data_IF_234306118626
#
_entry.id   IF_234306118626
#
_cell.length_a   1.000
_cell.length_b   1.000
_cell.length_c   1.000
_cell.angle_alpha   90.00
_cell.angle_beta   90.00
_cell.angle_gamma   90.00
#
_symmetry.space_group_name_H-M   'P 1'
#
loop_
_entity.id
_entity.type
_entity.pdbx_description
1 polymer ?
#
# COMPACT_ATOMS: atom_id res chain seq x y z
N UNK A 1 25.20 12.56 -8.59
CA UNK A 1 24.45 12.89 -10.13
C UNK A 1 22.77 12.50 -10.13
N UNK A 2 22.02 13.46 -10.09
CA UNK A 2 20.33 12.57 -10.18
C UNK A 2 20.16 12.16 -11.26
N UNK A 3 20.46 10.86 -11.43
CA UNK A 3 19.02 10.38 -12.95
C UNK A 3 17.99 10.68 -12.62
N UNK A 4 17.55 11.57 -14.00
CA UNK A 4 16.54 11.85 -14.56
C UNK A 4 15.44 10.76 -14.59
N UNK A 5 14.73 11.03 -13.69
CA UNK A 5 13.61 9.77 -13.72
C UNK A 5 12.71 10.15 -14.69
N UNK A 6 12.31 9.39 -15.74
CA UNK A 6 11.76 9.24 -16.67
C UNK A 6 9.64 8.93 -16.18
N UNK A 7 9.09 9.40 -17.06
CA UNK A 7 7.60 9.26 -16.86
C UNK A 7 7.43 7.81 -17.11
N UNK A 8 8.20 7.03 -18.01
CA UNK A 8 7.79 5.83 -18.15
C UNK A 8 8.60 4.59 -16.88
N UNK A 9 9.16 5.12 -16.52
CA UNK A 9 9.95 4.70 -15.38
C UNK A 9 9.16 4.44 -14.19
N UNK A 10 8.50 6.03 -13.72
CA UNK A 10 7.93 5.95 -12.54
C UNK A 10 6.12 5.12 -13.09
N UNK A 11 5.76 4.96 -14.27
CA UNK A 11 4.59 4.00 -14.70
C UNK A 11 5.32 2.69 -14.54
N UNK A 12 6.56 2.51 -14.82
CA UNK A 12 6.68 1.08 -14.36
C UNK A 12 6.74 0.73 -13.20
N UNK A 13 7.49 1.35 -12.12
CA UNK A 13 7.11 1.17 -10.67
C UNK A 13 5.57 1.24 -10.31
N UNK A 14 4.41 2.05 -10.45
CA UNK A 14 3.54 2.16 -10.47
C UNK A 14 2.64 0.62 -11.14
N UNK A 15 2.70 -0.22 -11.99
CA UNK A 15 2.48 -0.96 -12.57
C UNK A 15 3.46 -2.20 -11.68
N UNK A 16 4.51 -2.02 -11.45
CA UNK A 16 5.10 -3.08 -10.72
C UNK A 16 4.10 -3.13 -9.07
N UNK A 17 4.18 -2.23 -8.71
CA UNK A 17 3.32 -2.48 -7.09
C UNK A 17 1.79 -2.75 -7.55
N UNK A 18 1.23 -2.59 -8.52
CA UNK A 18 -0.20 -3.26 -8.98
C UNK A 18 -0.19 -4.88 -9.16
N UNK A 19 1.04 -5.01 -9.36
CA UNK A 19 1.56 -6.15 -9.99
C UNK A 19 2.09 -7.43 -8.59
N UNK A 20 2.66 -6.73 -7.39
CA UNK A 20 2.82 -7.10 -6.50
C UNK A 20 1.21 -7.00 -5.50
N UNK A 21 0.48 -6.68 -5.37
CA UNK A 21 -0.95 -6.51 -5.05
C UNK A 21 -1.80 -7.75 -6.08
N UNK A 22 -1.42 -7.78 -7.23
CA UNK A 22 -1.75 -9.00 -7.68
C UNK A 22 -1.63 -10.32 -7.20
N UNK A 23 -0.37 -10.62 -7.28
CA UNK A 23 0.17 -11.66 -6.37
C UNK A 23 -0.19 -12.39 -5.23
N UNK A 24 -0.24 -10.83 -4.40
CA UNK A 24 -0.59 -11.62 -2.92
C UNK A 24 -2.41 -11.67 -2.95
N UNK A 25 -3.19 -11.49 -4.21
CA UNK A 25 -4.22 -11.04 -3.96
C UNK A 25 -5.14 -12.69 -3.53
N UNK A 26 -4.40 -14.18 -3.84
CA UNK A 26 -5.14 -15.20 -3.40
C UNK A 26 -4.94 -15.16 -2.20
N UNK A 27 -4.29 -14.61 -1.28
CA UNK A 27 -4.22 -14.50 0.33
C UNK A 27 -5.28 -13.95 0.58
N UNK A 28 -6.46 -12.97 0.21
CA UNK A 28 -6.97 -12.46 1.05
C UNK A 28 -8.31 -13.26 0.30
N UNK A 29 -9.65 -13.76 1.28
CA UNK A 29 -10.70 -14.29 0.77
C UNK A 29 -11.59 -13.73 0.26
N UNK A 30 -11.12 -12.12 1.20
CA UNK A 30 -12.31 -10.68 0.82
C UNK A 30 -11.52 -9.72 0.08
N UNK A 31 -12.30 -9.05 -0.67
CA UNK A 31 -11.43 -7.93 -1.22
C UNK A 31 -11.47 -6.69 -0.81
N UNK A 32 -12.25 -6.64 0.67
CA UNK A 32 -11.74 -5.51 1.45
C UNK A 32 -9.87 -5.09 2.24
N UNK A 33 -9.94 -6.34 2.62
CA UNK A 33 -8.55 -6.87 3.37
C UNK A 33 -7.26 -6.85 1.90
N UNK A 34 -7.41 -7.03 0.75
CA UNK A 34 -6.86 -6.72 0.05
C UNK A 34 -6.70 -5.71 -0.98
N UNK A 35 -7.72 -4.51 -0.97
CA UNK A 35 -7.64 -3.19 -1.00
C UNK A 35 -6.71 -2.71 0.03
N UNK A 36 -6.95 -2.80 1.30
CA UNK A 36 -6.72 -1.96 2.65
C UNK A 36 -4.75 -2.92 2.43
N UNK A 37 -4.33 -3.87 2.18
CA UNK A 37 -3.06 -4.28 2.10
C UNK A 37 -2.11 -3.81 0.70
N UNK A 38 -3.24 -3.37 -0.35
CA UNK A 38 -2.46 -2.20 -1.74
C UNK A 38 -2.49 -0.59 -1.03
N UNK A 39 -3.35 -0.02 -0.13
CA UNK A 39 -3.02 1.32 0.59
C UNK A 39 -2.06 1.08 1.63
N UNK A 40 -1.94 0.30 2.39
CA UNK A 40 -1.03 -0.04 3.09
C UNK A 40 0.31 -0.11 2.56
N UNK A 41 0.91 -0.87 1.32
CA UNK A 41 1.69 -0.89 0.50
C UNK A 41 2.34 0.60 -0.03
N UNK A 42 1.41 1.28 -0.54
CA UNK A 42 1.66 2.78 -0.97
C UNK A 42 1.82 3.74 -0.17
N UNK A 43 1.28 3.15 1.64
CA UNK A 43 1.50 4.10 2.41
C UNK A 43 2.67 3.69 3.16
N UNK A 44 3.26 2.90 3.06
CA UNK A 44 5.17 2.26 3.21
C UNK A 44 5.98 3.02 2.68
N UNK A 45 5.66 2.99 0.92
CA UNK A 45 6.50 3.23 0.16
C UNK A 45 6.23 4.66 -0.44
N UNK A 46 5.83 5.70 0.32
CA UNK A 46 5.53 6.85 0.75
C UNK A 46 6.26 7.77 1.38
N UNK A 47 6.09 9.27 1.20
CA UNK A 47 7.10 10.17 1.90
C UNK A 47 7.03 10.42 3.13
N UNK A 48 5.97 9.55 3.36
CA UNK A 48 5.33 9.66 5.15
C UNK A 48 6.25 9.15 6.18
N UNK A 49 7.06 10.66 6.87
CA UNK A 49 8.28 9.69 7.88
C UNK A 49 7.97 9.03 8.92
N UNK A 50 6.77 9.15 9.80
CA UNK A 50 6.70 7.69 10.34
C UNK A 50 5.28 6.85 10.07
N UNK A 51 5.96 5.59 9.86
CA UNK A 51 5.13 4.73 9.51
C UNK A 51 4.36 3.46 10.22
N UNK A 52 3.41 4.30 10.93
CA UNK A 52 3.11 3.86 12.11
C UNK A 52 1.39 3.75 11.68
N UNK A 53 0.73 2.63 12.59
CA UNK A 53 -0.77 2.01 12.28
C UNK A 53 -1.74 3.34 11.72
N UNK A 54 -1.66 3.88 12.64
CA UNK A 54 -2.47 5.21 12.58
C UNK A 54 -2.33 6.14 10.85
N UNK A 55 -1.03 6.58 11.00
CA UNK A 55 -0.61 7.49 9.97
C UNK A 55 -0.72 6.97 8.80
N UNK A 56 -0.60 5.62 8.62
CA UNK A 56 -0.65 4.70 7.27
C UNK A 56 -2.14 4.45 7.13
N UNK A 57 -2.98 4.31 8.45
CA UNK A 57 -4.34 4.70 8.03
C UNK A 57 -5.14 5.72 7.29
N UNK A 58 -4.57 6.66 8.28
CA UNK A 58 -5.28 7.95 7.86
C UNK A 58 -4.55 8.67 6.06
N UNK A 59 -3.36 8.06 5.76
CA UNK A 59 -3.05 7.89 4.43
C UNK A 59 -3.54 7.00 2.99
N UNK A 60 -4.16 6.14 3.97
CA UNK A 60 -5.25 5.47 3.37
C UNK A 60 -6.26 5.83 3.17
N UNK A 61 -6.60 6.92 3.68
CA UNK A 61 -8.21 7.62 3.52
C UNK A 61 -9.06 7.01 4.76
N UNK A 62 -8.43 6.01 5.54
CA UNK A 62 -9.55 5.51 6.50
C UNK A 62 -9.79 6.54 7.65
N UNK A 63 -11.32 6.13 8.72
CA UNK A 63 -11.47 7.05 9.44
C UNK A 63 -11.04 6.51 10.97
N UNK A 64 -10.49 5.02 10.79
CA UNK A 64 -9.64 4.65 11.87
C UNK A 64 -8.62 3.78 11.21
N UNK A 65 -7.39 3.42 12.89
CA UNK A 65 -6.16 2.28 12.21
C UNK A 65 -7.02 1.04 12.39
N UNK A 66 -8.49 0.60 12.56
CA UNK A 66 -8.91 -0.78 12.54
C UNK A 66 -8.76 -1.57 11.19
N UNK A 67 -9.44 -0.57 9.70
CA UNK A 67 -8.67 -1.65 8.65
C UNK A 67 -7.19 -2.22 8.54
N UNK A 68 -6.28 -1.55 8.92
CA UNK A 68 -5.01 -1.51 9.09
C UNK A 68 -4.49 -2.85 10.26
N UNK A 69 -5.34 -2.55 11.13
CA UNK A 69 -4.93 -3.46 12.30
C UNK A 69 -5.60 -4.73 12.23
N UNK A 70 -6.90 -4.86 11.48
CA UNK A 70 -7.33 -5.88 11.03
C UNK A 70 -6.78 -6.95 9.85
N UNK A 71 -5.87 -5.93 8.72
CA UNK A 71 -4.75 -6.40 7.91
C UNK A 71 -3.60 -7.18 8.61
N UNK A 72 -3.21 -6.63 9.80
CA UNK A 72 -2.01 -7.00 10.24
C UNK A 72 -1.97 -7.81 11.18
N UNK A 73 -3.32 -8.09 11.42
CA UNK A 73 -3.31 -8.92 12.94
C UNK A 73 -4.50 -9.99 12.45
N UNK A 74 -4.73 -10.45 11.61
CA UNK A 74 -5.80 -11.25 11.34
C UNK A 74 -6.13 -11.77 9.47
N UNK A 75 -4.92 -11.46 8.75
CA UNK A 75 -5.14 -11.58 7.43
C UNK A 75 -4.58 -12.90 6.83
#
# INVERSE_FOLDING_TARGET
>A
MTEDVSVAEVEGWAAGLEEVVWRIGPRFVRPEPRAQAGAYLRGLLSDVERKNGWTLAERAGDRSPDATQRLLNHA
#
